data_IF_863104145931
#
_entry.id   IF_863104145931
#
_cell.length_a   1.000
_cell.length_b   1.000
_cell.length_c   1.000
_cell.angle_alpha   90.00
_cell.angle_beta   90.00
_cell.angle_gamma   90.00
#
_symmetry.space_group_name_H-M   'P 1'
#
loop_
_entity.id
_entity.type
_entity.pdbx_description
1 polymer ?
#
# COMPACT_ATOMS: atom_id res chain seq x y z
N UNK A 1 -6.22 16.38 41.14
CA UNK A 1 -7.41 16.18 40.42
C UNK A 1 -7.84 15.12 38.88
N UNK A 2 -8.99 14.67 39.36
CA UNK A 2 -9.49 13.75 38.47
C UNK A 2 -10.02 13.76 37.27
N UNK A 3 -9.11 13.41 35.99
CA UNK A 3 -9.69 13.54 34.88
C UNK A 3 -10.98 12.46 34.78
N UNK A 4 -12.31 12.81 34.26
CA UNK A 4 -13.60 11.87 34.35
C UNK A 4 -13.57 11.91 32.51
N UNK A 5 -13.50 10.32 32.31
CA UNK A 5 -13.51 9.99 31.23
C UNK A 5 -15.29 9.67 30.65
N UNK A 6 -15.65 10.94 29.50
CA UNK A 6 -16.85 9.94 29.11
C UNK A 6 -17.40 8.89 28.41
N UNK A 7 -17.40 7.73 28.51
CA UNK A 7 -17.85 6.58 27.89
C UNK A 7 -19.22 6.96 27.41
N UNK A 8 -19.40 7.67 26.50
CA UNK A 8 -20.88 7.93 25.58
C UNK A 8 -21.23 6.26 25.11
N UNK A 9 -22.28 5.75 25.91
CA UNK A 9 -22.69 4.62 25.71
C UNK A 9 -23.56 5.05 24.50
N UNK A 10 -23.03 4.16 23.27
CA UNK A 10 -24.22 4.07 22.03
C UNK A 10 -25.33 3.82 21.95
N UNK A 11 -25.81 3.31 22.98
CA UNK A 11 -27.00 2.97 23.56
C UNK A 11 -28.33 3.81 24.06
N UNK A 12 -27.70 4.50 24.78
CA UNK A 12 -28.30 5.87 25.12
C UNK A 12 -28.34 7.17 24.34
N UNK A 13 -27.49 7.04 23.19
CA UNK A 13 -27.73 8.22 22.00
C UNK A 13 -29.17 7.56 21.09
N UNK A 14 -28.86 6.17 20.78
CA UNK A 14 -30.32 5.25 19.91
C UNK A 14 -31.44 5.55 20.88
N UNK A 15 -31.54 5.58 21.98
CA UNK A 15 -32.63 5.78 22.81
C UNK A 15 -33.13 7.35 22.87
N UNK A 16 -32.10 8.02 22.74
CA UNK A 16 -32.68 9.81 22.74
C UNK A 16 -33.15 9.92 21.46
N UNK A 17 -32.55 9.47 20.14
CA UNK A 17 -32.74 9.99 19.38
C UNK A 17 -34.59 9.02 19.12
N UNK A 18 -34.30 8.20 19.43
CA UNK A 18 -35.92 7.51 19.42
C UNK A 18 -36.91 8.32 20.11
N UNK A 19 -36.65 8.81 21.20
CA UNK A 19 -37.75 9.58 22.41
C UNK A 19 -37.88 10.97 21.69
N UNK A 20 -36.82 11.72 20.80
CA UNK A 20 -37.13 13.11 20.50
C UNK A 20 -37.57 12.66 18.92
N UNK A 21 -37.91 11.93 17.84
CA UNK A 21 -38.96 11.24 16.83
C UNK A 21 -37.78 12.15 15.34
N UNK A 22 -36.84 12.12 16.07
CA UNK A 22 -35.52 13.00 15.04
C UNK A 22 -35.59 12.25 13.32
N UNK A 23 -36.07 10.93 13.61
CA UNK A 23 -36.09 10.27 12.73
C UNK A 23 -36.82 10.72 11.66
N UNK A 24 -37.85 11.67 12.29
CA UNK A 24 -39.14 11.70 10.99
C UNK A 24 -38.79 13.23 10.39
N UNK A 25 -37.72 14.18 10.97
CA UNK A 25 -37.41 15.24 11.00
C UNK A 25 -36.69 15.27 9.74
N UNK A 26 -35.47 14.03 9.83
CA UNK A 26 -34.72 14.31 7.96
C UNK A 26 -35.09 14.05 7.28
N UNK A 27 -36.06 13.38 7.24
CA UNK A 27 -37.50 13.03 5.87
C UNK A 27 -37.94 14.13 5.42
N UNK A 28 -38.56 15.65 6.19
CA UNK A 28 -39.57 16.32 6.21
C UNK A 28 -38.31 17.61 5.67
N UNK A 29 -37.69 17.60 4.92
CA UNK A 29 -36.95 18.86 4.33
C UNK A 29 -37.13 20.52 4.47
N UNK A 30 -38.84 20.71 5.06
CA UNK A 30 -39.11 21.95 4.91
C UNK A 30 -39.27 22.99 6.25
N UNK A 31 -38.41 22.72 7.57
CA UNK A 31 -38.65 23.33 8.48
C UNK A 31 -37.06 23.59 9.06
N UNK A 32 -35.86 23.20 8.87
CA UNK A 32 -34.70 23.37 9.38
C UNK A 32 -33.63 24.42 8.81
N UNK A 33 -33.31 25.08 9.40
CA UNK A 33 -31.99 25.93 8.69
C UNK A 33 -30.83 25.28 8.15
N UNK A 34 -29.84 25.75 7.00
CA UNK A 34 -29.42 25.07 6.28
C UNK A 34 -27.68 24.82 7.30
N UNK A 35 -27.97 25.39 7.90
CA UNK A 35 -26.45 25.82 8.68
C UNK A 35 -27.02 24.48 9.91
N UNK A 36 -27.72 24.02 10.25
CA UNK A 36 -28.27 22.90 11.17
C UNK A 36 -28.54 21.42 10.66
N UNK A 37 -28.91 21.75 9.24
CA UNK A 37 -28.90 20.41 8.48
C UNK A 37 -27.36 19.95 8.14
N UNK A 38 -26.61 20.78 7.76
CA UNK A 38 -25.33 20.92 7.03
C UNK A 38 -24.69 20.03 8.56
N UNK A 39 -24.71 20.71 9.78
CA UNK A 39 -23.89 20.09 10.91
C UNK A 39 -24.71 18.54 11.49
N UNK A 40 -25.85 18.31 10.96
CA UNK A 40 -26.05 17.29 11.33
C UNK A 40 -25.85 16.05 10.01
N UNK A 41 -25.31 16.24 8.95
CA UNK A 41 -25.04 15.40 8.17
C UNK A 41 -23.27 15.03 8.36
N UNK A 42 -22.45 16.39 8.70
CA UNK A 42 -21.14 16.21 9.08
C UNK A 42 -20.84 15.29 10.28
N UNK A 43 -21.63 15.33 11.12
CA UNK A 43 -21.79 15.15 12.23
C UNK A 43 -22.43 13.15 12.23
N UNK A 44 -23.13 13.21 11.29
CA UNK A 44 -23.54 12.02 11.03
C UNK A 44 -22.54 11.07 10.06
N UNK A 45 -21.77 11.97 9.33
CA UNK A 45 -20.94 11.57 8.38
C UNK A 45 -19.53 10.83 9.01
N UNK A 46 -19.59 11.70 10.50
CA UNK A 46 -17.97 11.36 11.45
C UNK A 46 -18.80 10.46 11.81
N UNK A 47 -19.78 9.79 12.72
CA UNK A 47 -20.58 9.17 12.96
C UNK A 47 -20.28 7.52 12.32
N UNK A 48 -20.75 7.83 11.14
CA UNK A 48 -20.45 6.54 10.04
C UNK A 48 -18.96 6.50 9.80
N UNK A 49 -18.38 7.04 9.83
CA UNK A 49 -16.76 6.77 9.50
C UNK A 49 -16.50 6.06 10.91
N UNK A 50 -16.79 6.73 12.01
CA UNK A 50 -16.00 6.14 13.60
C UNK A 50 -16.81 5.26 13.77
N UNK A 51 -17.53 4.49 13.56
CA UNK A 51 -18.64 3.29 13.84
C UNK A 51 -18.27 2.02 12.77
N UNK A 52 -17.83 2.46 11.68
CA UNK A 52 -17.00 1.58 10.48
C UNK A 52 -18.41 0.62 9.89
N UNK A 53 -19.29 1.30 9.76
CA UNK A 53 -20.73 0.45 9.48
C UNK A 53 -20.66 1.34 7.64
N UNK A 54 -19.93 -0.01 6.82
CA UNK A 54 -20.48 0.21 5.65
C UNK A 54 -21.12 -0.63 5.30
N UNK A 55 -22.56 -0.11 5.03
CA UNK A 55 -23.56 -1.18 4.85
C UNK A 55 -23.30 -1.72 3.43
N UNK A 56 -23.23 -3.35 3.77
CA UNK A 56 -22.79 -4.34 2.21
C UNK A 56 -24.52 -4.28 2.14
N UNK A 57 -24.97 -3.84 1.18
CA UNK A 57 -26.18 -4.33 0.25
C UNK A 57 -25.71 -5.87 -0.30
N UNK A 58 -26.32 -7.16 -0.41
CA UNK A 58 -26.41 -8.16 -1.29
C UNK A 58 -26.93 -7.85 -2.18
N UNK A 59 -25.87 -7.61 -3.46
CA UNK A 59 -26.20 -8.08 -4.25
C UNK A 59 -25.69 -8.98 -4.79
N UNK A 60 -26.22 -10.28 -5.64
CA UNK A 60 -26.13 -11.15 -6.22
C UNK A 60 -26.31 -10.70 -7.29
N UNK A 61 -25.15 -10.05 -8.09
CA UNK A 61 -24.51 -10.06 -9.64
C UNK A 61 -22.63 -9.93 -9.62
N UNK A 62 -22.66 -10.91 -9.94
CA UNK A 62 -21.10 -11.49 -10.37
C UNK A 62 -20.72 -10.45 -10.82
N UNK A 63 -20.62 -9.63 -11.26
CA UNK A 63 -20.14 -8.28 -11.98
C UNK A 63 -18.38 -8.66 -12.12
N UNK A 64 -17.61 -9.20 -13.18
CA UNK A 64 -16.77 -9.43 -13.50
C UNK A 64 -15.60 -8.56 -13.02
N UNK A 65 -14.70 -8.40 -11.94
CA UNK A 65 -13.83 -7.65 -11.70
C UNK A 65 -12.83 -6.97 -12.99
N UNK A 66 -13.67 -6.65 -13.89
CA UNK A 66 -12.52 -5.57 -14.72
C UNK A 66 -12.23 -4.44 -14.38
N UNK A 67 -10.86 -4.56 -13.80
CA UNK A 67 -10.17 -3.14 -13.78
C UNK A 67 -8.56 -3.57 -12.78
N UNK A 68 -7.63 -3.69 -13.09
CA UNK A 68 -6.65 -3.29 -12.12
C UNK A 68 -6.16 -4.53 -11.06
N UNK A 69 -5.28 -5.05 -10.77
CA UNK A 69 -5.11 -5.98 -9.76
C UNK A 69 -4.21 -4.75 -8.58
N UNK A 70 -4.71 -4.13 -7.80
CA UNK A 70 -4.29 -3.34 -7.02
C UNK A 70 -3.31 -4.02 -6.19
N UNK A 71 -2.25 -3.44 -6.25
CA UNK A 71 -0.55 -4.27 -5.29
C UNK A 71 -1.40 -3.95 -3.90
N UNK A 72 -0.75 -4.40 -3.41
CA UNK A 72 -1.35 -5.11 -2.08
C UNK A 72 0.15 -5.54 -1.19
N UNK A 73 1.11 -4.76 -0.30
CA UNK A 73 1.63 -5.23 0.63
C UNK A 73 1.74 -5.62 2.15
N UNK A 74 1.82 -6.82 2.44
CA UNK A 74 1.48 -7.00 4.05
C UNK A 74 2.90 -7.37 4.49
N UNK A 75 3.14 -6.90 5.48
CA UNK A 75 4.34 -6.95 6.05
C UNK A 75 4.13 -8.08 7.33
N UNK A 76 4.61 -8.68 7.11
CA UNK A 76 5.10 -10.06 8.57
C UNK A 76 5.91 -9.25 9.60
N UNK A 77 5.18 -9.00 10.24
CA UNK A 77 5.91 -8.13 11.72
C UNK A 77 5.60 -9.06 13.35
N UNK A 78 7.36 -9.41 14.16
CA UNK A 78 6.76 -10.15 14.87
C UNK A 78 6.38 -9.11 16.27
N UNK A 79 6.22 -9.12 16.87
CA UNK A 79 5.50 -8.22 17.86
C UNK A 79 5.63 -8.53 19.61
N UNK A 80 6.47 -8.69 20.30
CA UNK A 80 6.31 -9.28 21.89
C UNK A 80 5.02 -8.39 22.42
N UNK A 81 4.19 -8.94 22.97
CA UNK A 81 2.74 -9.07 23.42
C UNK A 81 2.91 -7.74 24.04
N UNK A 82 3.55 -7.33 24.97
CA UNK A 82 3.36 -6.19 26.02
C UNK A 82 3.39 -4.73 25.65
N UNK A 83 4.24 -4.22 24.45
CA UNK A 83 4.13 -3.44 23.66
C UNK A 83 3.10 -2.86 22.38
N UNK A 84 2.52 -3.75 22.33
CA UNK A 84 1.83 -3.50 21.01
C UNK A 84 1.02 -2.48 20.41
N UNK A 85 0.71 -1.64 21.30
CA UNK A 85 0.00 -0.22 21.03
C UNK A 85 0.68 0.33 20.33
N UNK A 86 1.88 0.76 21.15
CA UNK A 86 3.15 2.27 20.93
C UNK A 86 3.42 1.65 19.32
N UNK A 87 3.65 0.20 19.48
CA UNK A 87 4.58 -0.23 18.42
C UNK A 87 3.85 -0.10 16.60
N UNK A 88 2.54 -0.19 17.46
CA UNK A 88 1.54 -0.19 15.81
C UNK A 88 0.84 1.11 16.01
N UNK A 89 1.25 2.17 16.71
CA UNK A 89 1.21 3.71 16.38
C UNK A 89 2.16 4.18 15.57
N UNK A 90 3.24 3.46 16.22
CA UNK A 90 4.43 4.19 15.64
C UNK A 90 4.90 3.66 13.71
N UNK A 91 3.99 2.26 13.37
CA UNK A 91 4.15 2.13 12.08
C UNK A 91 3.29 2.78 11.68
N UNK A 92 2.16 2.93 11.80
CA UNK A 92 1.02 3.63 11.05
C UNK A 92 1.68 4.69 10.64
N UNK A 93 1.81 5.69 11.41
CA UNK A 93 2.62 7.05 11.56
C UNK A 93 3.79 6.94 10.10
N UNK A 94 4.53 5.61 10.51
CA UNK A 94 5.52 5.72 9.43
C UNK A 94 5.11 5.79 8.41
N UNK A 95 3.98 5.01 7.97
CA UNK A 95 3.31 4.24 6.69
C UNK A 95 2.78 5.71 6.03
N UNK A 96 2.22 6.51 6.76
CA UNK A 96 1.49 8.09 6.31
C UNK A 96 2.79 8.81 6.36
N UNK A 97 3.91 8.94 6.92
CA UNK A 97 5.36 9.77 6.49
C UNK A 97 5.28 9.44 4.97
N UNK A 98 5.38 8.11 4.52
CA UNK A 98 6.07 7.48 3.86
C UNK A 98 4.69 7.48 2.43
N UNK A 99 3.71 8.06 2.68
CA UNK A 99 2.32 8.09 1.75
C UNK A 99 2.17 6.99 1.17
N UNK A 100 2.08 5.91 2.11
CA UNK A 100 1.51 4.64 2.02
C UNK A 100 -0.03 4.68 2.66
N UNK A 101 -0.46 4.51 1.65
CA UNK A 101 -2.66 4.31 2.08
C UNK A 101 -2.50 2.93 2.88
N UNK A 102 -2.87 2.65 3.85
CA UNK A 102 -2.96 1.75 4.86
C UNK A 102 -4.12 0.88 4.62
N UNK A 103 -3.67 -0.06 4.16
CA UNK A 103 -5.27 -1.17 4.14
C UNK A 103 -5.09 -2.26 4.80
N UNK A 104 -6.93 -2.50 5.04
CA UNK A 104 -6.95 -3.54 6.39
C UNK A 104 -6.79 -4.73 5.89
N UNK A 105 -6.01 -5.66 7.01
CA UNK A 105 -5.12 -6.62 6.36
C UNK A 105 -6.32 -8.26 6.98
N UNK A 106 -7.00 -8.73 5.73
CA UNK A 106 -7.93 -9.43 6.22
C UNK A 106 -7.30 -11.00 6.51
N UNK A 107 -7.59 -11.75 7.62
CA UNK A 107 -7.39 -12.91 8.29
C UNK A 107 -6.65 -13.70 7.06
N UNK A 108 -7.98 -14.13 6.07
CA UNK A 108 -8.06 -14.63 5.45
C UNK A 108 -6.27 -14.85 4.05
N UNK A 109 -5.98 -13.65 4.13
CA UNK A 109 -5.36 -13.61 3.36
C UNK A 109 -3.74 -14.11 3.27
N UNK A 110 -3.27 -14.34 4.56
CA UNK A 110 -2.40 -14.96 5.17
C UNK A 110 -2.20 -16.31 6.35
N UNK A 111 -1.42 -16.68 6.04
CA UNK A 111 -0.60 -18.18 6.48
C UNK A 111 -0.19 -17.87 8.12
N UNK A 112 0.51 -16.50 8.16
CA UNK A 112 1.36 -16.43 9.49
C UNK A 112 0.39 -16.28 11.00
N UNK A 113 1.32 -16.48 11.85
CA UNK A 113 0.84 -16.33 13.28
C UNK A 113 1.09 -14.94 14.12
N UNK A 114 1.50 -13.89 12.96
CA UNK A 114 1.98 -12.77 13.45
C UNK A 114 1.21 -11.49 12.92
N UNK A 115 1.18 -10.75 13.93
CA UNK A 115 0.39 -9.20 13.08
C UNK A 115 0.83 -8.71 11.99
N UNK A 116 0.28 -7.97 11.26
CA UNK A 116 -0.13 -8.10 9.85
C UNK A 116 -0.27 -6.59 10.03
N UNK A 117 0.73 -5.64 9.12
CA UNK A 117 0.34 -4.20 8.57
C UNK A 117 0.64 -4.48 7.29
N UNK A 118 -0.50 -3.67 6.29
CA UNK A 118 -0.26 -3.43 5.17
C UNK A 118 -0.44 -2.15 4.27
N UNK A 119 -0.13 -2.25 2.93
CA UNK A 119 -0.58 -0.75 2.22
C UNK A 119 -0.63 -1.05 0.96
N UNK A 120 -1.40 -0.51 0.41
CA UNK A 120 -1.88 -0.93 -1.08
C UNK A 120 -1.76 0.76 -2.26
N UNK A 121 -1.00 0.35 -3.41
CA UNK A 121 -1.33 0.85 -4.23
C UNK A 121 -2.21 1.10 -5.57
N UNK A 122 -2.35 1.95 -6.29
CA UNK A 122 -3.24 2.02 -7.31
C UNK A 122 -2.66 0.73 -8.52
N UNK A 123 -1.23 0.66 -8.80
CA UNK A 123 -0.37 0.46 -9.58
C UNK A 123 -0.64 -1.07 -9.58
N UNK A 124 0.06 -1.87 -10.43
CA UNK A 124 0.55 -3.86 -10.41
C UNK A 124 1.27 -3.57 -9.40
N UNK A 125 1.96 -4.45 -8.86
CA UNK A 125 2.84 -4.65 -8.00
C UNK A 125 4.27 -4.44 -8.80
N UNK A 126 4.56 -5.16 -9.95
CA UNK A 126 5.89 -5.24 -11.08
C UNK A 126 5.83 -3.51 -11.19
N UNK A 127 4.73 -2.40 -11.44
CA UNK A 127 4.90 -1.43 -12.17
C UNK A 127 5.00 -0.22 -10.56
N UNK A 128 4.67 -1.11 -9.62
CA UNK A 128 5.37 -0.24 -8.16
C UNK A 128 6.76 -0.19 -8.15
N UNK A 129 6.76 -1.46 -8.32
CA UNK A 129 8.43 -1.68 -7.87
C UNK A 129 9.29 -0.75 -9.40
N UNK A 130 9.20 -0.91 -10.20
CA UNK A 130 9.81 -0.14 -11.24
C UNK A 130 9.69 1.31 -11.37
N UNK A 131 8.02 1.86 -11.15
CA UNK A 131 8.55 3.32 -10.63
C UNK A 131 9.21 3.87 -9.40
N UNK A 132 9.29 3.13 -8.28
CA UNK A 132 10.44 3.23 -7.58
C UNK A 132 11.34 3.19 -7.72
N UNK A 133 11.99 2.22 -8.81
CA UNK A 133 13.71 2.62 -9.04
C UNK A 133 13.38 3.79 -9.98
N UNK A 134 12.59 3.94 -10.95
CA UNK A 134 12.57 5.31 -11.33
C UNK A 134 12.89 6.46 -10.71
N UNK A 135 12.07 6.67 -9.67
CA UNK A 135 12.52 7.72 -8.77
C UNK A 135 13.69 7.71 -7.72
N UNK A 136 14.25 7.03 -7.53
CA UNK A 136 15.66 6.72 -6.47
C UNK A 136 16.66 7.13 -7.84
N UNK A 137 16.46 7.05 -9.15
CA UNK A 137 17.74 6.99 -9.99
C UNK A 137 17.23 8.69 -11.23
N UNK A 138 16.20 8.47 -11.43
CA UNK A 138 16.00 9.49 -12.29
C UNK A 138 15.09 11.10 -11.82
N UNK A 139 15.70 11.88 -12.41
CA UNK A 139 15.11 13.40 -12.51
C UNK A 139 13.73 13.14 -13.02
N UNK A 140 12.57 14.17 -12.04
CA UNK A 140 11.71 14.36 -12.40
C UNK A 140 11.00 14.71 -14.09
N UNK A 141 11.58 15.03 -14.65
CA UNK A 141 11.81 15.73 -16.33
C UNK A 141 12.19 14.76 -16.72
N UNK A 142 13.07 13.89 -16.76
CA UNK A 142 12.99 12.43 -17.35
C UNK A 142 12.53 11.25 -17.36
N UNK A 143 11.71 11.14 -16.15
CA UNK A 143 10.65 10.49 -16.27
C UNK A 143 9.84 10.51 -17.14
N UNK A 144 9.00 12.02 -16.79
CA UNK A 144 8.03 12.48 -17.86
C UNK A 144 8.26 12.37 -19.70
N UNK A 145 9.14 12.39 -19.87
CA UNK A 145 10.11 12.94 -20.71
C UNK A 145 9.95 11.06 -21.68
N UNK A 146 10.35 10.45 -20.54
CA UNK A 146 10.23 8.54 -20.80
C UNK A 146 9.06 7.93 -20.68
N UNK A 147 8.04 8.55 -20.15
CA UNK A 147 6.53 8.53 -20.62
C UNK A 147 5.61 8.88 -21.33
N UNK A 148 5.65 10.05 -21.61
CA UNK A 148 5.46 11.36 -22.64
C UNK A 148 5.52 10.58 -24.06
N UNK A 149 7.27 10.21 -24.21
CA UNK A 149 7.59 9.39 -25.68
C UNK A 149 6.95 7.65 -25.45
N UNK A 150 6.87 7.22 -24.52
CA UNK A 150 6.87 5.63 -24.66
C UNK A 150 5.30 5.44 -24.01
N UNK A 151 4.59 5.97 -23.75
CA UNK A 151 3.08 5.76 -22.80
C UNK A 151 2.08 5.71 -23.48
N UNK A 152 2.17 5.39 -25.04
CA UNK A 152 1.14 4.73 -26.26
C UNK A 152 1.84 3.08 -26.47
N UNK A 153 2.73 2.48 -25.87
CA UNK A 153 3.76 1.35 -25.95
C UNK A 153 2.91 0.31 -25.52
N UNK A 154 1.93 -0.25 -25.88
CA UNK A 154 1.01 -1.12 -25.25
C UNK A 154 1.92 -2.94 -25.05
N UNK A 155 3.29 -2.68 -25.24
CA UNK A 155 3.50 -3.97 -25.20
C UNK A 155 4.95 -3.98 -24.04
N UNK A 156 4.95 -3.55 -23.36
CA UNK A 156 5.92 -3.96 -21.85
C UNK A 156 5.77 -3.49 -20.70
N UNK A 157 4.43 -3.53 -20.45
CA UNK A 157 4.18 -2.85 -18.65
C UNK A 157 4.83 -4.07 -18.13
N UNK A 158 5.51 -3.94 -16.94
CA UNK A 158 6.30 -4.79 -16.15
C UNK A 158 5.58 -5.40 -15.78
N UNK A 159 5.91 -7.04 -15.86
CA UNK A 159 5.88 -8.13 -15.90
C UNK A 159 6.69 -8.83 -14.49
N UNK A 160 6.26 -9.61 -13.46
CA UNK A 160 6.34 -10.43 -13.01
C UNK A 160 6.04 -12.13 -13.53
N UNK A 161 6.76 -13.22 -13.00
CA UNK A 161 6.99 -14.62 -13.52
C UNK A 161 7.51 -15.35 -12.77
N UNK A 162 6.78 -16.08 -12.06
CA UNK A 162 7.53 -16.83 -11.35
C UNK A 162 7.54 -18.19 -12.05
N UNK A 163 9.33 -18.62 -11.75
CA UNK A 163 9.67 -19.78 -11.85
C UNK A 163 10.49 -20.86 -10.58
N UNK A 164 10.01 -21.32 -9.99
CA UNK A 164 10.19 -22.46 -8.58
C UNK A 164 9.92 -21.01 -7.44
N UNK A 165 11.42 -21.32 -7.17
CA UNK A 165 11.18 -20.45 -5.93
C UNK A 165 12.18 -19.13 -6.17
N UNK A 166 12.05 -18.85 -7.88
CA UNK A 166 12.46 -17.83 -8.38
C UNK A 166 11.62 -16.61 -8.79
N UNK A 167 11.74 -15.45 -8.81
CA UNK A 167 10.76 -14.73 -9.35
C UNK A 167 11.92 -13.57 -10.29
N UNK A 168 11.27 -13.28 -11.49
CA UNK A 168 11.79 -12.54 -12.53
C UNK A 168 11.34 -11.49 -12.69
N UNK A 169 11.49 -9.95 -12.71
CA UNK A 169 10.70 -9.05 -12.85
C UNK A 169 11.15 -8.69 -14.27
N UNK A 170 10.48 -8.61 -15.55
CA UNK A 170 10.63 -7.98 -16.79
C UNK A 170 10.41 -6.86 -16.91
N UNK A 171 11.19 -5.54 -17.12
CA UNK A 171 10.70 -4.22 -17.41
C UNK A 171 11.47 -3.38 -18.43
N UNK A 172 10.77 -2.40 -18.98
CA UNK A 172 11.85 -1.55 -20.24
C UNK A 172 11.74 0.00 -19.63
N UNK A 173 13.35 0.36 -19.44
CA UNK A 173 13.58 1.63 -19.20
C UNK A 173 14.49 2.04 -19.81
N UNK A 174 14.51 3.75 -19.51
CA UNK A 174 15.02 4.55 -20.30
C UNK A 174 16.87 4.39 -20.36
N UNK A 175 16.97 4.41 -21.52
CA UNK A 175 19.00 4.41 -21.44
C UNK A 175 19.26 5.35 -21.03
N UNK A 176 20.31 5.82 -19.79
CA UNK A 176 20.55 7.01 -19.57
C UNK A 176 21.93 7.09 -19.63
N UNK A 177 22.68 5.80 -19.19
CA UNK A 177 24.35 5.68 -19.45
C UNK A 177 24.58 4.65 -19.35
N UNK A 178 25.91 4.07 -19.86
CA UNK A 178 26.40 2.66 -20.27
C UNK A 178 26.88 2.00 -18.40
N UNK A 179 26.83 2.77 -17.69
CA UNK A 179 27.24 2.57 -16.19
C UNK A 179 25.61 2.19 -15.51
N UNK A 180 24.46 2.82 -15.84
CA UNK A 180 23.34 2.92 -15.02
C UNK A 180 23.14 1.40 -14.72
N UNK A 181 23.34 -0.12 -15.53
CA UNK A 181 22.65 -1.42 -14.80
C UNK A 181 23.74 -1.23 -13.75
N UNK A 182 24.91 -1.10 -13.59
CA UNK A 182 25.66 -1.27 -12.68
C UNK A 182 25.38 -0.87 -11.49
N UNK A 183 25.13 0.61 -11.90
CA UNK A 183 24.55 1.24 -10.37
C UNK A 183 23.49 1.02 -10.02
N UNK A 184 22.31 0.16 -10.45
CA UNK A 184 21.11 -0.55 -10.22
C UNK A 184 21.29 -1.49 -9.63
N UNK A 185 22.32 -2.60 -10.00
CA UNK A 185 22.66 -4.19 -9.53
C UNK A 185 23.02 -4.16 -8.06
N UNK A 186 24.44 -2.23 -7.88
CA UNK A 186 24.85 -2.21 -6.80
C UNK A 186 23.63 -1.60 -5.75
N UNK A 187 22.70 -0.88 -6.11
CA UNK A 187 22.03 -0.46 -5.10
C UNK A 187 20.85 -1.73 -4.86
N UNK A 188 20.49 -2.12 -5.90
CA UNK A 188 19.32 -3.60 -5.45
C UNK A 188 20.12 -4.72 -3.95
N UNK A 189 21.81 -4.54 -4.56
CA UNK A 189 22.15 -5.97 -3.75
C UNK A 189 22.08 -5.10 -2.27
N UNK A 190 22.77 -4.02 -2.01
CA UNK A 190 22.55 -3.06 -0.93
C UNK A 190 21.40 -2.87 0.30
N UNK A 191 19.93 -2.91 -0.67
CA UNK A 191 18.68 -2.76 -0.29
C UNK A 191 17.80 -3.64 -0.14
N UNK A 192 18.34 -5.02 -1.20
CA UNK A 192 17.30 -5.96 -1.06
C UNK A 192 17.79 -7.26 -0.83
N UNK A 193 17.36 -8.19 -0.26
CA UNK A 193 18.04 -9.19 0.17
C UNK A 193 18.06 -10.37 -0.51
N UNK A 194 16.10 -10.68 -0.97
CA UNK A 194 15.91 -11.46 -2.24
C UNK A 194 16.70 -11.27 -3.30
N UNK A 195 17.35 -9.71 -3.59
CA UNK A 195 18.13 -9.70 -4.92
C UNK A 195 19.03 -10.82 -5.30
N UNK A 196 19.20 -11.30 -6.30
CA UNK A 196 20.38 -12.25 -6.93
C UNK A 196 21.03 -11.61 -7.90
N UNK A 197 20.42 -11.31 -9.04
CA UNK A 197 20.96 -10.64 -10.38
C UNK A 197 20.05 -10.13 -11.37
N UNK A 198 20.79 -8.60 -12.16
CA UNK A 198 20.45 -7.74 -13.31
C UNK A 198 20.70 -8.63 -14.33
N UNK A 199 20.13 -8.61 -15.48
CA UNK A 199 20.24 -8.28 -16.59
C UNK A 199 19.80 -7.20 -17.53
N UNK A 200 20.38 -6.77 -18.46
CA UNK A 200 20.21 -5.12 -19.34
C UNK A 200 20.27 -5.70 -20.66
N UNK A 201 19.55 -5.52 -21.30
CA UNK A 201 19.59 -5.75 -23.13
C UNK A 201 19.46 -4.22 -23.50
N UNK A 202 20.41 -3.91 -24.64
CA UNK A 202 19.56 -2.68 -25.50
C UNK A 202 18.45 -2.61 -26.26
N UNK A 203 17.48 -2.87 -26.52
CA UNK A 203 16.66 -2.66 -27.48
C UNK A 203 16.66 -1.54 -28.20
N UNK A 204 17.11 -0.07 -28.36
CA UNK A 204 17.31 0.79 -28.97
C UNK A 204 18.85 2.00 -28.61
N UNK A 205 18.64 2.72 -28.81
CA UNK A 205 19.45 3.76 -28.56
C UNK A 205 18.81 4.62 -27.09
N UNK A 206 17.71 3.83 -26.91
CA UNK A 206 16.87 5.11 -25.47
C UNK A 206 16.48 4.34 -24.76
N UNK A 207 16.28 2.96 -25.07
CA UNK A 207 15.67 2.01 -23.97
C UNK A 207 16.80 0.77 -23.72
N UNK A 208 16.75 0.28 -22.67
CA UNK A 208 16.86 -1.12 -22.55
C UNK A 208 15.75 -1.85 -21.89
N UNK A 209 16.01 -3.18 -21.99
CA UNK A 209 15.14 -4.24 -21.08
C UNK A 209 15.62 -4.90 -20.48
N UNK A 210 15.19 -4.56 -19.00
CA UNK A 210 15.94 -4.85 -17.59
C UNK A 210 15.41 -6.43 -17.52
N UNK A 211 16.17 -7.65 -16.76
CA UNK A 211 15.44 -8.36 -16.13
C UNK A 211 16.05 -8.51 -14.67
N UNK A 212 15.97 -8.82 -13.84
CA UNK A 212 15.64 -8.25 -12.65
C UNK A 212 15.02 -10.08 -11.94
N UNK A 213 16.20 -10.69 -11.50
CA UNK A 213 16.26 -12.09 -10.46
C UNK A 213 16.01 -11.88 -9.01
N UNK A 214 15.04 -12.61 -8.69
CA UNK A 214 14.71 -12.49 -6.81
C UNK A 214 14.66 -13.91 -6.51
N UNK A 215 15.13 -13.91 -5.39
CA UNK A 215 14.86 -15.66 -4.71
C UNK A 215 13.56 -15.41 -3.81
N UNK A 216 12.57 -16.34 -4.12
CA UNK A 216 11.26 -16.14 -3.18
C UNK A 216 10.30 -15.89 -4.12
N UNK A 217 9.19 -15.65 -3.42
CA UNK A 217 8.06 -15.74 -4.11
C UNK A 217 7.67 -13.79 -4.89
N UNK A 218 7.32 -13.96 -6.06
CA UNK A 218 7.12 -12.57 -6.48
C UNK A 218 6.42 -11.63 -5.32
N UNK A 219 5.46 -11.92 -5.35
CA UNK A 219 4.56 -11.04 -3.77
C UNK A 219 5.45 -10.96 -2.91
N UNK A 220 6.33 -11.73 -2.71
CA UNK A 220 7.30 -11.08 -1.53
C UNK A 220 8.32 -10.20 -2.04
N UNK A 221 8.83 -10.03 -3.02
CA UNK A 221 9.41 -8.67 -4.00
C UNK A 221 9.11 -7.60 -3.39
N UNK A 222 8.37 -6.82 -3.34
CA UNK A 222 7.75 -5.60 -2.56
C UNK A 222 8.09 -5.50 -1.33
N UNK A 223 7.65 -6.73 -0.07
CA UNK A 223 7.09 -6.64 1.10
C UNK A 223 9.17 -6.97 1.24
N UNK A 224 10.02 -7.52 0.65
CA UNK A 224 11.58 -7.26 0.68
C UNK A 224 12.17 -5.33 0.37
N UNK A 225 11.75 -4.84 -0.06
CA UNK A 225 11.62 -3.41 -0.65
C UNK A 225 11.37 -2.98 0.65
N UNK A 226 9.81 -2.70 1.10
CA UNK A 226 9.55 -1.93 2.02
C UNK A 226 10.05 -2.07 3.33
N UNK A 227 10.07 -3.59 3.79
CA UNK A 227 10.82 -4.02 5.43
C UNK A 227 11.98 -3.38 5.41
N UNK A 228 12.86 -3.41 4.21
CA UNK A 228 14.67 -2.59 4.51
C UNK A 228 13.79 -0.56 4.58
N UNK A 229 13.04 -0.27 4.00
CA UNK A 229 12.69 1.39 4.05
C UNK A 229 12.05 1.60 5.63
N UNK A 230 11.28 0.50 5.83
CA UNK A 230 10.27 1.10 6.87
C UNK A 230 11.60 0.64 8.02
N UNK A 231 11.98 -0.57 8.49
CA UNK A 231 12.83 -1.36 9.55
C UNK A 231 14.27 -1.64 9.23
N UNK A 232 15.05 -0.40 8.89
CA UNK A 232 16.14 -0.68 8.60
C UNK A 232 17.78 -1.58 9.29
N UNK A 233 17.26 -1.25 10.28
CA UNK A 233 18.05 -1.72 11.52
C UNK A 233 17.62 -3.23 11.74
N UNK A 234 16.21 -3.67 11.83
CA UNK A 234 16.15 -4.93 11.75
C UNK A 234 16.19 -5.90 10.68
N UNK A 235 15.97 -5.19 9.29
CA UNK A 235 15.98 -6.13 8.35
C UNK A 235 17.27 -6.54 8.07
N UNK A 236 18.50 -6.01 8.57
CA UNK A 236 19.90 -6.29 8.67
C UNK A 236 20.52 -6.95 9.59
N UNK A 237 19.85 -6.95 10.75
CA UNK A 237 20.43 -7.55 12.17
C UNK A 237 20.93 -9.02 11.89
N UNK A 238 20.00 -9.33 10.71
CA UNK A 238 20.02 -11.14 10.55
C UNK A 238 21.13 -11.45 9.63
N UNK A 239 21.69 -10.37 8.93
CA UNK A 239 22.83 -10.63 8.14
C UNK A 239 24.19 -10.70 8.93
N UNK A 240 23.99 -10.29 10.38
CA UNK A 240 25.30 -9.97 11.21
C UNK A 240 25.58 -11.16 12.40
N UNK A 241 24.41 -12.34 12.67
CA UNK A 241 24.57 -13.74 13.18
C UNK A 241 24.88 -14.65 11.87
N UNK A 242 25.31 -14.52 10.64
CA UNK A 242 25.61 -15.86 10.20
C UNK A 242 27.26 -15.30 9.46
N UNK A 243 27.81 -14.76 10.80
CA UNK A 243 29.90 -14.80 10.61
C UNK A 243 29.72 -15.89 11.96
#
# INVERSE_FOLDING_TARGET
MRTRTYFFDSIKLIRLLKRYNLLNLLVNKTLMPRSVFRFLQLSLLFFLINIGFISVGESKNKVPLIGSEQCRVVLPIKIRNDDWKSYAEYIFLRLIHDNLKPINVRPDLVKAESVRFGFGFTLSCPAVFVNKLMHEFLSTKVMQEFHEIYGDLNNSEPKFEQDGNTCLLSSNLPFVEETFPEQLRIFLKHHMLSFVDLKATRLNMVMNKYTFTFKGQCEDVLVDYYYQKLFPFEYFKDKSKTK
#
